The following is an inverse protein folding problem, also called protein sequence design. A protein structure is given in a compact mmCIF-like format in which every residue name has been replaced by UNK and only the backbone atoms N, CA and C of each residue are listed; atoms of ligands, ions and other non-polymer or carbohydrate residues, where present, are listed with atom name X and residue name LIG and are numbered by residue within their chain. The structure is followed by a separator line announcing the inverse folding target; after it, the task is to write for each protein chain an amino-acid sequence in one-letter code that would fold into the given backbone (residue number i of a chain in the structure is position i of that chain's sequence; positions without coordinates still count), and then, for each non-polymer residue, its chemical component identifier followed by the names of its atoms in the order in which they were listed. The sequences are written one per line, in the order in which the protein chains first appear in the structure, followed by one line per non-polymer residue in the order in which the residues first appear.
data_IF_690793434839
#
_entry.id   IF_690793434839
#
_cell.length_a   1.000
_cell.length_b   1.000
_cell.length_c   1.000
_cell.angle_alpha   90.00
_cell.angle_beta   90.00
_cell.angle_gamma   90.00
#
_symmetry.space_group_name_H-M   'P 1'
#
loop_
_entity.id
_entity.type
_entity.pdbx_description
1 polymer ?
#
# COMPACT_ATOMS: atom_id res chain seq x y z
N UNK A 1 -6.22 1.64 -2.67
CA UNK A 1 -6.01 1.09 -1.32
C UNK A 1 -6.47 2.38 -0.24
N UNK A 2 -5.59 3.44 -0.47
CA UNK A 2 -5.97 4.29 0.86
C UNK A 2 -7.12 4.80 0.71
N UNK A 3 -8.44 4.91 -0.30
CA UNK A 3 -9.74 5.42 -0.05
C UNK A 3 -10.16 3.61 0.70
N UNK A 4 -10.17 2.63 0.56
CA UNK A 4 -10.52 1.79 1.27
C UNK A 4 -9.91 1.63 2.66
N UNK A 5 -8.99 2.20 2.77
CA UNK A 5 -8.43 2.23 4.48
C UNK A 5 -8.90 3.19 4.90
N UNK A 6 -9.45 4.06 4.38
CA UNK A 6 -10.26 5.47 5.25
C UNK A 6 -11.58 4.68 5.16
N UNK A 7 -12.14 3.99 4.37
CA UNK A 7 -13.27 3.63 4.46
C UNK A 7 -13.63 2.54 5.75
N UNK A 8 -12.49 1.94 5.50
CA UNK A 8 -12.78 1.00 7.13
C UNK A 8 -12.11 1.45 8.23
N UNK A 9 -11.27 2.36 8.52
CA UNK A 9 -11.08 2.84 9.28
C UNK A 9 -12.46 3.78 9.74
N UNK A 10 -12.94 4.37 9.08
CA UNK A 10 -14.02 5.38 9.59
C UNK A 10 -15.21 4.24 10.15
N UNK A 11 -15.52 3.26 9.24
CA UNK A 11 -16.62 2.38 9.80
C UNK A 11 -16.36 1.69 11.34
N UNK A 12 -14.93 0.94 10.88
CA UNK A 12 -14.72 0.25 12.04
C UNK A 12 -13.75 0.76 13.37
N UNK A 13 -13.24 1.49 13.10
CA UNK A 13 -12.64 2.33 14.00
C UNK A 13 -10.60 1.67 13.93
N UNK A 14 -11.00 0.63 13.13
CA UNK A 14 -9.69 -0.43 12.65
C UNK A 14 -8.97 -0.39 10.97
N UNK A 15 -7.85 -0.20 11.34
CA UNK A 15 -7.17 -0.51 10.01
C UNK A 15 -7.03 -1.52 8.80
N UNK A 16 -6.76 -1.92 7.82
CA UNK A 16 -7.11 -2.94 7.16
C UNK A 16 -5.04 -3.46 7.71
N UNK A 17 -4.97 -4.67 7.42
CA UNK A 17 -3.67 -5.38 7.29
C UNK A 17 -3.18 -5.55 5.78
N UNK A 18 -1.53 -6.13 5.86
CA UNK A 18 -1.06 -5.97 4.80
C UNK A 18 -1.61 -7.24 4.20
N UNK A 19 -1.96 -8.58 5.11
CA UNK A 19 -2.90 -10.04 4.37
C UNK A 19 -4.03 -9.90 3.77
N UNK A 20 -5.18 -8.53 4.40
CA UNK A 20 -6.13 -8.31 3.53
C UNK A 20 -6.11 -7.14 2.55
N UNK A 21 -5.27 -6.63 2.61
CA UNK A 21 -5.06 -6.03 0.98
C UNK A 21 -4.11 -7.38 0.00
N UNK A 22 -3.15 -7.32 0.10
CA UNK A 22 -2.57 -8.59 -0.38
C UNK A 22 -3.53 -9.52 -1.42
N UNK A 23 -4.25 -10.11 -0.90
CA UNK A 23 -5.42 -10.62 -0.88
C UNK A 23 -5.99 -9.81 -1.81
N UNK A 24 -6.43 -8.37 -1.63
CA UNK A 24 -7.30 -7.91 -2.82
C UNK A 24 -6.77 -7.75 -4.27
N UNK A 25 -5.13 -7.96 -4.65
CA UNK A 25 -4.46 -7.58 -5.51
C UNK A 25 -4.76 -8.62 -6.53
N UNK A 26 -4.86 -9.33 -6.44
CA UNK A 26 -5.36 -10.75 -7.54
C UNK A 26 -6.56 -10.04 -8.31
N UNK A 27 -7.52 -9.91 -7.45
CA UNK A 27 -8.99 -9.37 -7.98
C UNK A 27 -8.87 -7.97 -8.82
N UNK A 28 -7.69 -7.09 -8.39
CA UNK A 28 -7.63 -6.02 -8.79
C UNK A 28 -6.74 -6.39 -10.16
N UNK A 29 -6.11 -6.81 -10.29
CA UNK A 29 -5.13 -7.38 -11.48
C UNK A 29 -6.18 -8.18 -12.74
N UNK A 30 -7.42 -8.65 -12.11
CA UNK A 30 -8.36 -8.96 -13.39
C UNK A 30 -9.15 -7.27 -13.54
N UNK A 31 -9.67 -7.17 -12.97
CA UNK A 31 -9.88 -5.56 -13.22
C UNK A 31 -9.53 -4.56 -14.08
N UNK A 32 -7.79 -4.18 -13.56
CA UNK A 32 -7.07 -3.53 -14.11
C UNK A 32 -6.06 -4.10 -15.04
N UNK A 33 -6.14 -4.54 -16.12
CA UNK A 33 -5.55 -5.60 -16.79
C UNK A 33 -4.15 -4.57 -17.06
N UNK A 34 -3.84 -3.18 -16.94
CA UNK A 34 -2.44 -2.59 -17.03
C UNK A 34 -1.55 -2.93 -15.71
N UNK A 35 -1.98 -3.56 -14.81
CA UNK A 35 -1.50 -3.78 -13.52
C UNK A 35 -0.79 -4.97 -13.34
N UNK A 36 -1.19 -6.10 -14.59
CA UNK A 36 -0.41 -7.38 -14.75
C UNK A 36 1.30 -7.09 -15.29
N UNK A 37 0.86 -5.86 -16.10
CA UNK A 37 2.22 -5.21 -16.74
C UNK A 37 3.23 -4.31 -15.64
N UNK A 38 3.02 -4.26 -14.38
CA UNK A 38 3.56 -3.62 -13.83
C UNK A 38 4.61 -4.62 -12.84
N UNK A 39 5.41 -4.46 -12.46
CA UNK A 39 6.22 -5.16 -11.40
C UNK A 39 5.60 -5.74 -9.86
N UNK A 40 5.38 -6.91 -10.23
CA UNK A 40 4.25 -7.55 -8.68
C UNK A 40 5.22 -6.94 -7.02
N UNK A 41 6.43 -7.49 -7.34
CA UNK A 41 7.21 -6.74 -5.97
C UNK A 41 6.90 -5.37 -5.35
N UNK A 42 7.04 -4.62 -6.47
CA UNK A 42 7.04 -2.84 -6.18
C UNK A 42 5.26 -2.99 -6.12
N UNK A 43 4.35 -2.89 -6.30
CA UNK A 43 3.00 -3.35 -5.56
C UNK A 43 2.92 -4.10 -4.49
N UNK A 44 3.42 -5.21 -4.57
CA UNK A 44 3.00 -5.89 -2.99
C UNK A 44 4.19 -4.79 -2.04
N UNK A 45 5.11 -4.42 -2.52
CA UNK A 45 5.89 -3.11 -1.36
C UNK A 45 5.70 -1.90 -0.92
N UNK A 46 4.59 -1.65 -2.06
CA UNK A 46 3.81 -0.96 -1.84
C UNK A 46 2.41 -0.74 -1.06
N UNK A 47 1.83 -1.78 -0.79
CA UNK A 47 0.88 -2.15 -0.22
C UNK A 47 1.41 -2.37 1.88
N UNK A 48 2.91 -3.21 1.13
CA UNK A 48 3.54 -2.97 2.95
C UNK A 48 3.88 -1.94 3.60
N UNK A 49 4.06 -0.82 3.02
CA UNK A 49 4.81 0.54 2.96
C UNK A 49 3.50 0.93 3.90
N UNK A 50 1.97 0.60 2.90
CA UNK A 50 1.01 1.47 3.43
C UNK A 50 0.61 1.14 4.70
N UNK A 51 0.57 -0.29 5.21
CA UNK A 51 0.23 -0.86 6.08
C UNK A 51 0.78 -0.44 7.03
N UNK A 52 2.23 -0.27 7.13
CA UNK A 52 3.09 -0.14 7.88
C UNK A 52 2.92 1.16 8.50
N UNK A 53 2.42 2.43 7.54
CA UNK A 53 2.53 3.86 7.86
C UNK A 53 0.90 3.87 8.61
N UNK A 54 -0.06 3.04 8.74
CA UNK A 54 -1.20 3.26 9.44
C UNK A 54 -0.85 2.69 10.96
N UNK A 55 -0.21 1.57 10.79
CA UNK A 55 0.08 0.73 12.28
C UNK A 55 0.83 1.64 13.12
N UNK A 56 2.03 2.62 12.48
CA UNK A 56 2.69 3.64 13.52
C UNK A 56 1.59 4.97 13.57
N UNK A 57 0.92 5.19 12.66
CA UNK A 57 -0.40 5.99 12.71
C UNK A 57 -1.09 5.58 14.44
N UNK A 58 -1.84 4.63 14.00
CA UNK A 58 -2.31 4.09 14.92
C UNK A 58 -1.81 4.06 16.60
N UNK A 59 -0.28 3.60 16.46
CA UNK A 59 0.84 4.02 17.58
C UNK A 59 0.97 5.23 17.78
N UNK A 60 -0.03 5.87 17.10
CA UNK A 60 0.35 7.41 17.36
C UNK A 60 2.27 7.70 17.38
N UNK A 61 2.72 7.39 17.15
CA UNK A 61 4.11 7.35 16.26
C UNK A 61 4.83 8.61 15.29
N UNK A 62 3.60 8.77 14.31
CA UNK A 62 3.97 9.21 13.07
C UNK A 62 2.43 9.86 12.90
N UNK A 63 2.55 10.70 11.56
CA UNK A 63 1.02 11.74 11.52
C UNK A 63 0.18 11.02 10.24
N UNK A 64 -0.89 10.39 10.06
CA UNK A 64 -1.80 10.03 9.18
C UNK A 64 -0.65 10.34 7.56
N UNK A 65 -1.11 8.56 7.27
CA UNK A 65 -0.46 8.21 6.14
C UNK A 65 -0.60 9.17 4.93
N UNK A 66 0.17 9.25 4.34
CA UNK A 66 0.22 10.21 2.73
C UNK A 66 0.93 9.67 1.72
N UNK A 67 0.66 9.98 0.27
CA UNK A 67 1.01 9.77 -1.21
C UNK A 67 2.77 10.31 -0.99
N UNK A 68 3.33 9.58 -1.61
CA UNK A 68 4.62 10.20 -1.97
C UNK A 68 4.17 11.42 -2.62
N UNK A 69 5.08 12.43 -2.81
CA UNK A 69 5.05 13.36 -3.66
C UNK A 69 5.71 13.20 -4.97
N UNK A 70 5.55 13.23 -6.15
CA UNK A 70 5.63 12.97 -7.17
C UNK A 70 6.97 14.31 -7.74
N UNK A 71 7.24 14.92 -6.75
CA UNK A 71 8.19 16.44 -7.11
C UNK A 71 9.45 15.75 -5.96
N UNK A 72 9.19 15.45 -5.47
CA UNK A 72 10.40 14.92 -4.22
C UNK A 72 11.01 13.95 -4.89
N UNK A 73 12.76 14.36 -5.17
CA UNK A 73 13.65 13.65 -6.20
C UNK A 73 14.33 12.46 -4.90
N UNK A 74 13.93 12.21 -3.83
CA UNK A 74 14.58 11.58 -2.80
C UNK A 74 13.54 10.13 -2.77
N UNK A 75 11.95 10.56 -2.81
CA UNK A 75 11.11 9.59 -3.05
C UNK A 75 11.65 8.59 -3.81
N UNK A 76 11.61 8.05 -3.69
CA UNK A 76 12.03 6.71 -5.57
C UNK A 76 10.89 5.36 -5.03
N UNK A 77 10.52 4.72 -5.75
CA UNK A 77 9.99 3.19 -6.30
C UNK A 77 10.91 2.68 -5.66
N UNK A 78 10.26 1.45 -5.03
CA UNK A 78 10.93 0.69 -4.30
C UNK A 78 10.30 -1.17 -4.88
N UNK A 79 11.54 -1.42 -4.95
CA UNK A 79 11.57 -3.04 -5.50
C UNK A 79 12.49 -3.68 -5.12
N UNK A 80 12.33 -5.04 -4.80
CA UNK A 80 13.42 -5.94 -4.35
C UNK A 80 14.13 -6.95 -5.67
N UNK A 81 14.94 -7.30 -6.03
CA UNK A 81 15.35 -7.89 -6.93
C UNK A 81 15.35 -9.54 -6.10
N UNK A 82 14.54 -10.80 -7.29
CA UNK A 82 14.13 -11.62 -6.83
C UNK A 82 15.21 -12.38 -7.47
N UNK A 83 16.49 -12.62 -7.77
CA UNK A 83 16.85 -13.38 -9.09
C UNK A 83 18.34 -13.79 -8.31
N UNK A 84 18.70 -14.99 -8.01
CA UNK A 84 20.13 -15.53 -8.43
C UNK A 84 19.79 -16.12 -9.77
#
# INVERSE_FOLDING_TARGET
FLSLWDHAYKETGKGLTYGTCSAKLPAMKKEFVWLKEVDSIAMQSSVRNLADAYTRFFKKQNSAPHFKSKKNNVQSYTTKQTNE
#
